data_IF_996365109479
#
_entry.id   IF_996365109479
#
_cell.length_a   1.000
_cell.length_b   1.000
_cell.length_c   1.000
_cell.angle_alpha   90.00
_cell.angle_beta   90.00
_cell.angle_gamma   90.00
#
_symmetry.space_group_name_H-M   'P 1'
#
loop_
_entity.id
_entity.type
_entity.pdbx_description
1 polymer ?
#
# COMPACT_ATOMS: atom_id res chain seq x y z
N UNK A 1 0.66 -25.17 -20.17
CA UNK A 1 0.22 -26.83 -19.74
C UNK A 1 0.52 -27.14 -21.67
N UNK A 2 1.09 -28.53 -20.88
CA UNK A 2 1.21 -29.44 -21.76
C UNK A 2 0.35 -30.17 -22.02
N UNK A 3 0.23 -30.60 -23.33
CA UNK A 3 -1.07 -31.41 -23.86
C UNK A 3 -0.80 -33.12 -23.24
N UNK A 4 0.42 -32.94 -22.40
CA UNK A 4 0.91 -34.55 -22.18
C UNK A 4 -0.23 -34.59 -20.06
N UNK A 5 -0.58 -35.55 -20.17
CA UNK A 5 -1.20 -35.84 -18.66
C UNK A 5 0.28 -36.36 -17.56
N UNK A 6 0.54 -35.34 -17.76
CA UNK A 6 1.83 -35.58 -16.70
C UNK A 6 1.02 -36.08 -15.04
N UNK A 7 1.39 -36.95 -14.36
CA UNK A 7 1.30 -37.27 -12.96
C UNK A 7 0.94 -36.65 -11.88
N UNK A 8 -0.06 -36.08 -11.59
CA UNK A 8 -0.15 -34.66 -10.95
C UNK A 8 0.17 -35.73 -9.28
N UNK A 9 1.22 -35.20 -9.28
CA UNK A 9 1.95 -35.20 -7.56
C UNK A 9 1.25 -34.95 -6.52
N UNK A 10 0.19 -34.27 -6.22
CA UNK A 10 -0.70 -33.93 -5.30
C UNK A 10 -2.31 -33.93 -6.03
N UNK A 11 -2.89 -35.23 -6.17
CA UNK A 11 -3.79 -35.50 -6.99
C UNK A 11 -5.17 -35.18 -5.85
N UNK A 12 -5.04 -35.25 -4.55
CA UNK A 12 -5.92 -34.93 -3.63
C UNK A 12 -6.59 -33.34 -3.33
N UNK A 13 -5.11 -32.69 -3.02
CA UNK A 13 -5.16 -31.03 -3.22
C UNK A 13 -5.84 -30.37 -4.61
N UNK A 14 -5.17 -30.99 -5.62
CA UNK A 14 -5.79 -30.35 -7.24
C UNK A 14 -7.30 -30.84 -7.63
N UNK A 15 -7.90 -32.13 -6.83
CA UNK A 15 -8.95 -32.19 -7.39
C UNK A 15 -9.93 -31.39 -6.52
N UNK A 16 -9.65 -31.06 -5.14
CA UNK A 16 -10.15 -30.35 -4.28
C UNK A 16 -10.47 -29.16 -4.13
N UNK A 17 -9.49 -28.33 -4.60
CA UNK A 17 -9.42 -26.80 -5.55
C UNK A 17 -10.36 -26.89 -6.51
N UNK A 18 -10.13 -28.03 -7.67
CA UNK A 18 -11.04 -27.89 -8.79
C UNK A 18 -12.71 -28.02 -8.53
N UNK A 19 -12.88 -28.76 -7.32
CA UNK A 19 -14.11 -29.31 -7.05
C UNK A 19 -14.75 -27.88 -6.03
N UNK A 20 -14.15 -27.15 -5.43
CA UNK A 20 -14.31 -25.83 -5.22
C UNK A 20 -14.52 -24.77 -5.74
N UNK A 21 -14.20 -24.69 -6.52
CA UNK A 21 -13.63 -23.69 -7.99
C UNK A 21 -15.23 -23.81 -8.93
N UNK A 22 -15.48 -25.25 -9.22
CA UNK A 22 -16.82 -25.90 -9.85
C UNK A 22 -18.22 -25.58 -9.31
N UNK A 23 -17.75 -25.24 -7.73
CA UNK A 23 -19.36 -25.65 -7.10
C UNK A 23 -19.34 -24.04 -6.49
N UNK A 24 -18.59 -23.17 -6.59
CA UNK A 24 -18.40 -21.69 -6.79
C UNK A 24 -18.85 -20.97 -7.66
N UNK A 25 -20.45 -20.33 -7.41
CA UNK A 25 -20.93 -19.49 -7.75
C UNK A 25 -20.54 -18.52 -8.74
N UNK A 26 -19.52 -17.91 -7.86
CA UNK A 26 -18.64 -16.52 -8.54
C UNK A 26 -17.46 -17.21 -9.07
N UNK A 27 -17.43 -18.61 -9.11
CA UNK A 27 -16.38 -18.67 -10.17
C UNK A 27 -16.95 -19.30 -11.59
N UNK A 28 -16.92 -18.22 -12.72
CA UNK A 28 -16.68 -18.54 -13.87
C UNK A 28 -16.10 -19.62 -14.62
N UNK A 29 -16.22 -21.01 -14.59
CA UNK A 29 -15.55 -21.95 -15.43
C UNK A 29 -15.98 -21.91 -16.92
N UNK A 30 -14.49 -21.35 -17.48
CA UNK A 30 -14.42 -21.70 -19.21
C UNK A 30 -13.37 -22.83 -19.83
N UNK A 31 -14.24 -23.94 -20.26
CA UNK A 31 -13.56 -24.88 -21.06
C UNK A 31 -13.09 -24.61 -22.42
N UNK A 32 -12.01 -24.95 -23.05
CA UNK A 32 -11.64 -24.55 -24.31
C UNK A 32 -12.29 -24.60 -25.29
N UNK A 33 -13.17 -25.40 -25.30
CA UNK A 33 -14.20 -26.14 -26.15
C UNK A 33 -15.66 -25.53 -26.18
N UNK A 34 -16.30 -24.72 -25.03
CA UNK A 34 -17.18 -24.32 -24.53
C UNK A 34 -17.46 -22.83 -25.01
N UNK A 35 -18.30 -22.44 -25.29
CA UNK A 35 -18.60 -20.97 -25.70
C UNK A 35 -19.37 -20.15 -24.14
N UNK A 36 -18.40 -19.90 -23.48
CA UNK A 36 -19.25 -19.66 -22.50
C UNK A 36 -20.41 -18.51 -22.49
N UNK A 37 -21.71 -18.54 -21.59
CA UNK A 37 -22.13 -17.38 -21.18
C UNK A 37 -21.91 -16.61 -19.89
N UNK A 38 -21.48 -15.34 -19.94
CA UNK A 38 -21.01 -14.90 -19.17
C UNK A 38 -22.22 -14.32 -18.54
N UNK A 39 -22.62 -14.86 -17.38
CA UNK A 39 -23.99 -14.21 -16.39
C UNK A 39 -22.86 -12.88 -16.02
N UNK A 40 -23.45 -11.81 -16.38
CA UNK A 40 -22.94 -10.43 -15.96
C UNK A 40 -23.73 -10.31 -14.75
N UNK A 41 -22.60 -10.56 -13.46
CA UNK A 41 -22.93 -10.55 -12.03
C UNK A 41 -23.65 -9.05 -11.98
N UNK A 42 -24.64 -8.89 -11.15
CA UNK A 42 -25.16 -8.20 -11.27
C UNK A 42 -24.36 -6.96 -10.57
N UNK A 43 -24.10 -5.82 -10.36
CA UNK A 43 -23.60 -4.88 -10.22
C UNK A 43 -23.44 -4.62 -8.80
N UNK A 44 -22.77 -4.88 -7.70
CA UNK A 44 -22.83 -4.63 -6.40
C UNK A 44 -23.22 -3.43 -6.01
N UNK A 45 -24.66 -3.22 -5.38
CA UNK A 45 -25.41 -1.40 -5.61
C UNK A 45 -24.46 -1.01 -4.61
N UNK A 46 -23.50 -1.28 -3.61
CA UNK A 46 -22.81 -0.10 -3.17
C UNK A 46 -21.20 -0.01 -3.41
N UNK A 47 -20.78 -0.52 -4.66
CA UNK A 47 -19.49 -0.54 -4.81
C UNK A 47 -19.77 0.51 -6.28
N UNK A 48 -18.72 1.64 -5.50
CA UNK A 48 -18.53 3.10 -6.52
C UNK A 48 -16.87 2.71 -6.39
N UNK A 49 -16.64 3.02 -7.87
CA UNK A 49 -14.99 3.58 -8.19
C UNK A 49 -14.49 4.76 -7.40
N UNK A 50 -13.58 4.29 -7.14
CA UNK A 50 -12.62 5.38 -6.07
C UNK A 50 -12.55 6.66 -7.16
N UNK A 51 -13.04 7.70 -6.62
CA UNK A 51 -12.60 8.90 -7.27
C UNK A 51 -11.68 10.25 -6.69
N UNK A 52 -11.12 9.03 -6.24
CA UNK A 52 -9.88 9.43 -5.88
C UNK A 52 -10.03 10.74 -4.59
N UNK A 53 -11.10 10.78 -4.43
CA UNK A 53 -11.37 11.52 -2.39
C UNK A 53 -10.97 10.61 -1.66
N UNK A 54 -10.70 11.31 -0.08
CA UNK A 54 -10.73 10.25 0.48
C UNK A 54 -12.03 9.99 0.90
N UNK A 55 -11.77 8.56 1.63
CA UNK A 55 -12.94 7.82 2.27
C UNK A 55 -13.45 8.70 3.77
N UNK A 56 -14.39 8.33 4.44
CA UNK A 56 -14.69 8.48 5.68
C UNK A 56 -13.53 8.71 6.36
N UNK A 57 -13.10 7.17 6.81
CA UNK A 57 -11.69 7.41 7.92
C UNK A 57 -10.84 8.05 7.69
N UNK A 58 -10.17 7.94 6.07
CA UNK A 58 -9.40 8.64 5.49
C UNK A 58 -8.96 10.10 5.88
N UNK A 59 -10.42 10.75 5.41
CA UNK A 59 -10.45 12.25 5.81
C UNK A 59 -10.45 12.67 7.20
N UNK A 60 -10.62 11.93 8.51
CA UNK A 60 -10.49 12.16 9.80
C UNK A 60 -9.29 11.99 10.11
N UNK A 61 -8.31 10.43 9.47
CA UNK A 61 -6.85 10.83 9.78
C UNK A 61 -6.15 11.80 9.34
N UNK A 62 -6.76 12.02 8.22
CA UNK A 62 -5.79 13.58 7.25
C UNK A 62 -5.97 14.76 8.35
N UNK A 63 -7.30 14.95 8.74
CA UNK A 63 -7.54 16.24 9.16
C UNK A 63 -6.40 16.24 11.16
N UNK A 64 -6.48 15.08 11.42
CA UNK A 64 -5.50 15.09 12.44
C UNK A 64 -4.08 15.20 12.18
N UNK A 65 -3.47 14.48 11.01
CA UNK A 65 -2.42 14.70 10.82
C UNK A 65 -1.99 15.79 10.75
N UNK A 66 -2.98 17.02 9.60
CA UNK A 66 -2.63 18.17 9.62
C UNK A 66 -2.58 19.25 10.61
N UNK A 67 -3.06 18.71 11.29
CA UNK A 67 -2.94 19.82 13.21
C UNK A 67 -2.05 18.47 14.06
N UNK A 68 -1.05 17.91 13.17
CA UNK A 68 0.00 16.95 14.31
C UNK A 68 0.57 18.55 14.95
N UNK A 69 0.94 18.41 15.90
CA UNK A 69 2.43 18.79 16.49
C UNK A 69 3.13 18.56 16.21
N UNK A 70 4.76 18.88 16.24
CA UNK A 70 6.35 18.56 15.81
C UNK A 70 5.86 17.21 16.91
N UNK A 71 6.32 15.82 16.15
CA UNK A 71 6.28 14.89 16.54
C UNK A 71 6.45 13.52 15.41
N UNK A 72 6.08 12.42 15.28
CA UNK A 72 5.93 11.23 14.60
C UNK A 72 4.33 10.50 14.67
N UNK A 73 3.97 10.34 13.88
CA UNK A 73 2.43 9.77 12.96
C UNK A 73 2.71 8.32 12.91
N UNK A 74 2.33 7.56 12.79
CA UNK A 74 2.53 6.28 12.17
C UNK A 74 0.74 5.42 11.66
N UNK A 75 0.63 5.08 10.27
CA UNK A 75 -0.18 4.70 9.37
C UNK A 75 -0.25 3.68 9.55
N UNK A 76 -0.67 2.48 10.09
CA UNK A 76 -0.89 0.80 10.26
C UNK A 76 -2.15 0.43 9.63
N UNK A 77 -2.03 -0.16 8.49
CA UNK A 77 -2.89 -1.04 7.92
C UNK A 77 -2.72 -2.44 7.71
N UNK A 78 -3.44 -3.02 6.82
CA UNK A 78 -3.50 -4.86 5.93
C UNK A 78 -3.33 -3.92 4.13
N UNK A 79 -2.30 -4.92 3.94
CA UNK A 79 -2.42 -4.27 2.24
C UNK A 79 -3.49 -3.79 1.56
N UNK A 80 -3.17 -2.72 0.76
CA UNK A 80 -4.85 -2.52 -0.06
C UNK A 80 -5.62 -1.39 0.84
N UNK A 81 -5.14 -1.64 1.72
CA UNK A 81 -6.42 -0.16 2.71
C UNK A 81 -6.02 1.38 2.45
N UNK A 82 -5.48 1.28 1.54
CA UNK A 82 -4.88 3.78 0.79
C UNK A 82 -3.76 3.53 1.67
N UNK A 83 -3.37 3.12 2.82
CA UNK A 83 -2.48 4.05 3.11
C UNK A 83 -1.19 4.98 2.37
N UNK A 84 -0.40 4.25 1.17
CA UNK A 84 -0.24 5.65 0.64
C UNK A 84 -0.75 6.41 -0.26
N UNK A 85 -1.79 5.94 -0.85
CA UNK A 85 -2.91 7.40 -1.11
C UNK A 85 -3.41 8.17 -0.24
N UNK A 86 -3.61 7.54 1.17
CA UNK A 86 -3.39 8.82 2.13
C UNK A 86 -2.40 9.46 2.40
N UNK A 87 -1.27 9.11 2.49
CA UNK A 87 0.12 9.83 2.11
C UNK A 87 0.32 10.89 1.26
N UNK A 88 -0.20 10.38 0.18
CA UNK A 88 -0.17 11.29 -1.05
C UNK A 88 -1.53 12.24 -1.22
N UNK A 89 -2.62 12.23 -0.56
CA UNK A 89 -3.68 12.91 -0.29
C UNK A 89 -2.94 14.27 1.03
N UNK A 90 -2.43 13.87 1.82
CA UNK A 90 -1.52 14.13 2.87
C UNK A 90 -0.48 15.27 2.12
N UNK A 91 0.07 14.94 1.28
CA UNK A 91 1.50 15.62 0.70
C UNK A 91 1.21 16.71 -0.32
N UNK A 92 -0.17 16.35 -0.78
CA UNK A 92 -0.84 17.28 -2.07
C UNK A 92 -1.42 18.49 -0.67
N UNK A 93 -2.04 18.21 0.50
CA UNK A 93 -2.55 19.21 1.26
C UNK A 93 -1.50 20.02 1.60
N UNK A 94 -0.18 19.41 1.76
CA UNK A 94 1.36 20.28 2.76
C UNK A 94 1.83 21.62 1.64
N UNK A 95 1.50 21.56 0.53
CA UNK A 95 1.77 22.19 -0.88
C UNK A 95 2.77 22.33 -0.86
N UNK A 96 3.91 21.24 -1.32
CA UNK A 96 5.19 21.17 -1.13
C UNK A 96 6.01 20.81 -0.02
N UNK A 97 5.68 21.31 1.52
CA UNK A 97 6.54 21.56 2.25
C UNK A 97 6.90 20.35 3.10
N UNK A 98 6.67 19.28 2.12
CA UNK A 98 7.40 17.85 2.80
C UNK A 98 8.67 16.93 1.90
N UNK A 99 9.23 16.20 2.18
CA UNK A 99 9.97 15.23 1.21
C UNK A 99 9.38 13.74 1.95
N UNK A 100 9.50 13.27 0.53
CA UNK A 100 8.72 11.71 0.44
C UNK A 100 10.30 10.94 0.40
N UNK A 101 10.06 9.46 1.36
CA UNK A 101 11.36 8.88 1.05
C UNK A 101 10.46 7.41 1.11
N UNK A 102 11.25 6.53 0.27
CA UNK A 102 10.60 4.94 0.54
C UNK A 102 11.64 3.68 0.25
N UNK A 103 11.85 2.85 0.57
CA UNK A 103 12.93 1.93 0.17
C UNK A 103 13.26 2.13 -0.90
N UNK A 104 12.10 1.71 -2.10
CA UNK A 104 12.54 2.39 -3.31
C UNK A 104 12.28 3.58 -4.10
N UNK A 105 11.76 3.61 -5.46
CA UNK A 105 11.46 4.62 -6.08
C UNK A 105 9.46 4.40 -6.60
N UNK A 106 9.75 3.27 -6.75
CA UNK A 106 8.66 2.38 -7.40
C UNK A 106 7.75 2.15 -6.30
N UNK A 107 8.48 2.27 -4.99
CA UNK A 107 7.00 1.89 -3.98
C UNK A 107 6.21 3.10 -3.70
N UNK A 108 6.41 4.57 -4.12
CA UNK A 108 6.14 5.65 -4.27
C UNK A 108 4.38 5.91 -5.24
N UNK A 109 4.77 5.14 -6.46
CA UNK A 109 3.85 5.87 -7.62
C UNK A 109 2.59 5.28 -6.83
N UNK A 110 2.54 4.66 -6.15
CA UNK A 110 0.41 5.01 -5.58
C UNK A 110 0.26 6.27 -5.05
N UNK A 111 1.26 6.52 -3.74
CA UNK A 111 1.25 8.09 -3.11
C UNK A 111 1.45 9.18 -4.27
N UNK A 112 2.56 8.72 -5.47
CA UNK A 112 2.56 9.70 -6.50
C UNK A 112 0.98 10.34 -7.28
N UNK A 113 0.35 9.14 -7.41
CA UNK A 113 -0.53 9.27 -8.04
C UNK A 113 -1.76 10.18 -7.51
N UNK A 114 -1.09 10.31 -5.63
CA UNK A 114 -2.78 10.77 -5.40
C UNK A 114 -1.76 12.31 -4.88
N UNK A 115 -0.46 12.58 -4.84
CA UNK A 115 0.45 13.84 -4.95
C UNK A 115 0.06 14.81 -5.73
N UNK A 116 -0.09 14.23 -6.51
CA UNK A 116 -0.10 15.73 -8.12
C UNK A 116 1.28 15.60 -8.27
N UNK A 117 1.58 17.16 -8.14
CA UNK A 117 3.20 17.79 -8.56
C UNK A 117 3.72 18.08 -7.99
N UNK A 118 3.11 17.79 -6.67
CA UNK A 118 4.30 18.34 -5.11
C UNK A 118 5.00 17.14 -4.80
N UNK A 119 4.96 15.79 -5.44
CA UNK A 119 5.87 14.87 -5.07
C UNK A 119 7.86 15.27 -5.45
N UNK A 120 8.40 15.64 -4.03
CA UNK A 120 9.40 15.56 -3.85
C UNK A 120 10.18 14.34 -3.07
N UNK A 121 10.51 13.44 -3.65
CA UNK A 121 10.97 12.02 -3.76
C UNK A 121 12.66 11.90 -3.20
N UNK A 122 13.41 11.84 -2.13
CA UNK A 122 14.41 11.79 -2.04
C UNK A 122 15.14 10.09 -1.28
N UNK A 123 15.62 9.09 -2.17
CA UNK A 123 15.99 7.57 -1.58
C UNK A 123 16.65 8.05 0.15
N UNK A 124 16.45 7.14 0.78
CA UNK A 124 16.63 7.29 2.54
C UNK A 124 18.31 7.45 2.35
N UNK A 125 18.98 6.61 1.79
CA UNK A 125 20.56 7.29 2.01
C UNK A 125 21.39 8.59 1.37
N UNK A 126 20.49 9.12 0.21
CA UNK A 126 20.82 10.96 -0.40
C UNK A 126 20.69 11.47 0.60
N UNK A 127 18.31 11.17 1.11
CA UNK A 127 18.15 11.93 2.30
C UNK A 127 19.20 12.68 3.24
N UNK A 128 19.50 11.34 3.96
CA UNK A 128 20.61 11.12 4.66
C UNK A 128 21.70 12.13 4.91
N UNK A 129 22.35 11.79 3.43
CA UNK A 129 23.74 12.37 2.94
C UNK A 129 23.70 13.81 2.70
N UNK A 130 22.09 14.22 2.73
CA UNK A 130 21.84 15.69 2.20
C UNK A 130 21.58 16.78 3.54
N UNK A 131 21.83 17.70 2.86
CA UNK A 131 21.08 18.73 4.29
C UNK A 131 19.98 19.44 4.10
N UNK A 132 18.99 18.86 3.11
CA UNK A 132 17.79 18.92 2.53
C UNK A 132 16.65 19.02 3.76
N UNK A 133 15.62 20.17 4.13
CA UNK A 133 14.97 21.01 4.80
C UNK A 133 13.66 20.40 4.60
N UNK A 134 12.91 20.03 5.65
CA UNK A 134 11.60 20.25 5.19
C UNK A 134 10.65 20.47 6.70
N UNK A 135 9.41 21.05 6.10
CA UNK A 135 8.60 20.92 7.47
C UNK A 135 8.02 19.37 7.73
N UNK A 136 7.96 18.74 6.98
CA UNK A 136 7.40 17.06 6.92
C UNK A 136 8.10 16.53 6.70
N UNK A 137 8.55 14.82 6.84
CA UNK A 137 8.81 13.68 6.43
C UNK A 137 7.77 12.63 6.42
N UNK A 138 7.86 12.37 4.79
CA UNK A 138 6.54 11.34 4.57
C UNK A 138 7.18 10.09 4.50
N UNK A 139 7.16 9.00 4.94
CA UNK A 139 8.09 7.92 4.93
C UNK A 139 7.21 6.36 4.41
N UNK A 140 7.12 6.53 3.45
CA UNK A 140 6.34 5.22 2.81
C UNK A 140 6.83 3.79 2.88
N UNK A 141 6.34 2.68 2.84
CA UNK A 141 6.33 0.94 3.61
C UNK A 141 7.55 1.31 4.67
N UNK A 142 7.69 2.18 5.80
CA UNK A 142 8.77 2.44 6.62
C UNK A 142 9.30 1.34 7.32
N UNK A 143 8.37 0.10 7.53
CA UNK A 143 9.03 -1.08 7.77
C UNK A 143 10.06 -2.11 6.96
N UNK A 144 10.38 -1.38 5.71
CA UNK A 144 11.26 -2.04 4.81
C UNK A 144 12.46 -1.06 5.11
N UNK A 145 12.42 0.00 5.86
CA UNK A 145 13.90 0.83 5.98
C UNK A 145 14.57 0.27 7.23
N UNK A 146 15.79 0.40 7.13
CA UNK A 146 16.63 -0.02 8.32
C UNK A 146 16.32 1.12 9.52
N UNK A 147 16.22 0.32 10.37
CA UNK A 147 15.71 0.96 11.96
C UNK A 147 16.72 2.13 12.23
N UNK A 148 18.11 1.92 12.54
CA UNK A 148 18.91 2.63 12.64
C UNK A 148 18.57 3.88 11.62
N UNK A 149 18.78 3.54 10.08
CA UNK A 149 18.60 4.48 9.25
C UNK A 149 17.05 5.56 9.73
N UNK A 150 16.18 4.89 10.01
CA UNK A 150 14.91 5.13 9.99
C UNK A 150 14.88 6.43 11.05
N UNK A 151 15.14 6.03 12.09
CA UNK A 151 16.07 6.50 13.06
C UNK A 151 16.39 8.31 12.97
N UNK A 152 17.37 8.14 12.22
CA UNK A 152 18.31 9.03 11.84
C UNK A 152 17.78 10.04 10.98
N UNK A 153 16.76 9.56 9.75
CA UNK A 153 16.20 10.31 9.06
C UNK A 153 14.86 11.08 9.98
N UNK A 154 14.29 10.52 10.40
CA UNK A 154 13.13 11.10 11.10
C UNK A 154 13.71 11.77 12.84
N UNK A 155 14.65 11.71 13.04
CA UNK A 155 15.27 12.53 14.17
C UNK A 155 15.57 14.11 13.38
N UNK A 156 15.66 14.77 11.78
CA UNK A 156 15.93 15.49 11.42
C UNK A 156 14.57 15.72 11.09
N UNK A 157 13.73 16.10 11.06
CA UNK A 157 12.46 16.60 10.84
C UNK A 157 11.52 16.69 12.21
N UNK A 158 10.71 18.09 11.67
CA UNK A 158 10.24 18.40 13.34
C UNK A 158 8.60 17.66 13.14
N UNK A 159 8.00 17.27 11.88
CA UNK A 159 6.68 16.33 11.85
C UNK A 159 7.37 14.86 10.86
N UNK A 160 6.92 14.00 11.04
CA UNK A 160 6.94 12.81 10.91
C UNK A 160 5.79 12.00 10.15
N UNK A 161 5.37 11.43 8.93
CA UNK A 161 3.94 10.68 8.69
C UNK A 161 5.38 9.07 8.63
N UNK A 162 4.64 7.87 9.17
CA UNK A 162 5.85 6.95 8.77
C UNK A 162 4.17 6.13 8.40
N UNK A 163 4.06 5.44 6.89
CA UNK A 163 3.16 4.59 6.97
C UNK A 163 3.73 3.22 6.52
N UNK A 164 3.20 1.86 7.13
CA UNK A 164 4.11 0.50 6.96
C UNK A 164 2.73 -0.43 7.22
N UNK A 165 2.71 -1.76 6.29
CA UNK A 165 1.44 -2.97 6.63
C UNK A 165 1.87 -3.51 8.10
N UNK A 166 1.48 -3.98 8.68
CA UNK A 166 1.41 -4.57 10.13
C UNK A 166 1.48 -6.05 10.23
N UNK A 167 1.11 -7.01 8.47
CA UNK A 167 1.22 -8.21 8.48
C UNK A 167 2.03 -7.97 7.17
N UNK A 168 3.22 -8.08 6.56
CA UNK A 168 4.03 -8.50 5.86
C UNK A 168 4.42 -9.94 5.85
N UNK A 169 4.34 -10.38 4.27
CA UNK A 169 4.42 -11.71 4.10
C UNK A 169 6.57 -11.85 4.87
N UNK A 170 6.83 -11.02 5.30
CA UNK A 170 8.26 -11.74 5.23
C UNK A 170 8.63 -11.01 7.01
N UNK A 171 7.73 -10.97 7.81
CA UNK A 171 7.38 -10.44 9.39
C UNK A 171 8.46 -9.67 9.96
N UNK A 172 8.67 -8.77 8.41
CA UNK A 172 9.06 -7.70 9.05
C UNK A 172 8.56 -5.94 9.79
N UNK A 173 6.55 -6.29 9.89
CA UNK A 173 5.72 -5.16 10.28
C UNK A 173 5.97 -5.49 11.54
N UNK A 174 5.96 -6.82 12.18
CA UNK A 174 5.76 -6.72 14.07
C UNK A 174 6.65 -6.26 14.23
N UNK A 175 8.37 -6.54 14.22
CA UNK A 175 9.36 -5.43 14.84
C UNK A 175 9.33 -4.10 14.40
N UNK A 176 8.81 -3.47 13.59
CA UNK A 176 8.55 -2.67 13.94
C UNK A 176 7.18 -1.46 15.20
N UNK A 177 6.48 -2.78 15.10
CA UNK A 177 5.16 -1.74 16.33
C UNK A 177 6.11 -2.00 17.63
N UNK A 178 6.89 -2.99 17.96
CA UNK A 178 7.41 -3.78 18.94
C UNK A 178 8.63 -3.10 19.75
N UNK A 179 9.20 -2.32 18.55
CA UNK A 179 10.43 -1.40 18.86
C UNK A 179 10.29 0.42 19.43
#
# INVERSE_FOLDING_TARGET
>A
WSDTPDPIVTPNFVHRCCRQFIADPEVLLWRQSDRPRFPLAAPRPDWHPADGRPQAEQAAILEQLIRLPPGIAAVTAERGRGKSALAGMLLRQLGGEAIVTAPTRSAVEVLASFAGETLRFIAPDALLASKEKAAWLIVDEAAAIPAPLLRQLVSRFPRTLLTTTVQGYEGTGRGFLLK
#
